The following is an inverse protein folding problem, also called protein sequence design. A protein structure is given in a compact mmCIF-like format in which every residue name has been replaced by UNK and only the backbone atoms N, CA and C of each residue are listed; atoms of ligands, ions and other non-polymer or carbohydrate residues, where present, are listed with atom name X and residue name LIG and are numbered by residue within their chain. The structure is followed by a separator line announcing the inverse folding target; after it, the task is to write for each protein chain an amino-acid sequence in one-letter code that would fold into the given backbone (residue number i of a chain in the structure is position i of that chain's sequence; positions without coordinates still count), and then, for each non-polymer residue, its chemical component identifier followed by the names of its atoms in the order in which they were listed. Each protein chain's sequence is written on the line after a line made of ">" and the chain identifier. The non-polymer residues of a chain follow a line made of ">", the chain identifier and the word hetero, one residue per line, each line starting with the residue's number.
data_IF_530059220729
#
_entry.id   IF_530059220729
#
_cell.length_a   1.000
_cell.length_b   1.000
_cell.length_c   1.000
_cell.angle_alpha   90.00
_cell.angle_beta   90.00
_cell.angle_gamma   90.00
#
_symmetry.space_group_name_H-M   'P 1'
#
loop_
_entity.id
_entity.type
_entity.pdbx_description
1 polymer ?
#
# COMPACT_ATOMS: atom_id res chain seq x y z
N UNK A 1 13.74 7.11 13.89
CA UNK A 1 12.94 6.88 13.27
C UNK A 1 12.62 7.58 12.05
N UNK A 2 12.37 6.27 11.26
CA UNK A 2 11.75 6.79 9.84
C UNK A 2 10.39 6.37 9.83
N UNK A 3 9.64 7.71 8.79
CA UNK A 3 8.23 7.29 8.73
C UNK A 3 8.16 7.01 6.93
N UNK A 4 8.97 6.03 6.94
CA UNK A 4 8.95 5.53 5.43
C UNK A 4 7.33 5.02 5.19
N UNK A 5 6.71 4.31 6.20
CA UNK A 5 5.29 3.45 6.15
C UNK A 5 4.71 5.10 5.57
N UNK A 6 5.08 6.08 6.92
CA UNK A 6 3.69 7.67 6.24
C UNK A 6 4.09 8.09 5.13
N UNK A 7 4.89 8.12 4.46
CA UNK A 7 5.59 8.33 3.20
C UNK A 7 4.80 7.79 2.06
N UNK A 8 4.66 6.53 2.32
CA UNK A 8 4.51 5.26 1.17
C UNK A 8 2.87 5.47 0.77
N UNK A 9 2.99 5.28 2.05
CA UNK A 9 1.05 5.16 2.16
C UNK A 9 0.27 6.68 2.08
N UNK A 10 0.94 7.55 2.37
CA UNK A 10 0.91 9.32 1.70
C UNK A 10 1.44 9.12 -0.22
N UNK A 11 1.62 8.34 -0.63
CA UNK A 11 1.88 8.77 -2.04
C UNK A 11 1.17 7.77 -2.75
N UNK A 12 0.49 6.60 -1.96
CA UNK A 12 -0.75 5.60 -2.35
C UNK A 12 -2.08 6.37 -2.54
N UNK A 13 -2.32 6.84 -1.29
CA UNK A 13 -3.36 7.86 -1.26
C UNK A 13 -3.38 9.41 -2.49
N UNK A 14 -2.01 9.81 -2.59
CA UNK A 14 -2.15 10.73 -3.60
C UNK A 14 -2.31 10.25 -4.96
N UNK A 15 -2.17 9.16 -5.22
CA UNK A 15 -2.58 8.26 -6.45
C UNK A 15 -3.64 7.77 -6.43
N UNK A 16 -4.76 8.14 -5.71
CA UNK A 16 -5.85 7.62 -5.78
C UNK A 16 -6.00 6.20 -4.81
N UNK A 17 -5.45 6.00 -4.04
CA UNK A 17 -5.76 5.35 -2.97
C UNK A 17 -5.41 3.86 -3.70
N UNK A 18 -4.64 3.86 -4.80
CA UNK A 18 -4.22 2.17 -5.11
C UNK A 18 -3.15 2.31 -5.58
N UNK A 19 -2.36 0.80 -5.48
CA UNK A 19 -1.36 1.09 -5.95
C UNK A 19 -1.08 -0.56 -6.68
N UNK A 20 -0.66 -0.40 -7.92
CA UNK A 20 -0.46 -1.58 -8.68
C UNK A 20 0.52 -2.20 -8.64
N UNK A 21 1.04 -3.53 -8.43
CA UNK A 21 2.21 -4.14 -8.60
C UNK A 21 2.51 -5.13 -9.39
N UNK A 22 3.30 -4.84 -10.59
CA UNK A 22 3.13 -6.35 -11.57
C UNK A 22 4.66 -7.15 -11.63
N UNK A 23 4.60 -8.29 -11.43
CA UNK A 23 5.62 -8.96 -11.58
C UNK A 23 6.09 -9.30 -10.56
N UNK A 24 7.75 -10.28 -10.71
CA UNK A 24 7.76 -10.02 -8.87
C UNK A 24 9.14 -9.40 -8.67
N UNK A 25 8.36 -7.75 -8.22
CA UNK A 25 9.44 -7.11 -7.80
C UNK A 25 8.92 -7.59 -5.98
N UNK A 26 9.70 -6.47 -5.85
CA UNK A 26 10.09 -6.75 -3.67
C UNK A 26 8.56 -5.73 -3.40
N UNK A 27 7.71 -6.58 -3.11
CA UNK A 27 6.94 -5.97 -2.17
C UNK A 27 6.58 -5.63 -0.35
N UNK A 28 7.91 -6.23 0.36
CA UNK A 28 8.06 -5.92 1.41
C UNK A 28 7.84 -4.55 1.97
N UNK A 29 7.33 -3.43 1.49
CA UNK A 29 6.98 -2.46 1.80
C UNK A 29 5.63 -2.27 1.56
N UNK A 30 4.90 -2.78 0.70
CA UNK A 30 3.88 -3.04 0.93
C UNK A 30 3.02 -3.96 2.11
N UNK A 31 3.57 -5.28 1.92
CA UNK A 31 3.30 -5.97 3.36
C UNK A 31 3.56 -5.33 4.48
N UNK A 32 4.56 -4.87 4.56
CA UNK A 32 4.33 -3.85 5.80
C UNK A 32 3.15 -2.96 5.87
N UNK A 33 2.41 -2.34 5.29
CA UNK A 33 1.20 -1.64 5.27
C UNK A 33 0.09 -2.42 5.41
N UNK A 34 0.30 -3.55 4.59
CA UNK A 34 -1.24 -4.42 4.81
C UNK A 34 -0.87 -5.18 6.48
N UNK A 35 0.23 -5.78 6.97
CA UNK A 35 0.26 -5.85 8.29
C UNK A 35 -0.39 -4.67 9.02
N UNK A 36 -0.20 -3.37 8.99
CA UNK A 36 -0.13 -2.63 9.60
C UNK A 36 -2.35 -2.04 9.48
N UNK A 37 -3.00 -2.57 8.44
CA UNK A 37 -4.38 -2.45 8.26
C UNK A 37 -4.18 -1.39 7.33
N UNK A 38 -3.20 -1.20 6.76
CA UNK A 38 -3.46 0.19 6.01
C UNK A 38 -3.71 -0.03 4.75
N UNK A 39 -3.68 -1.60 4.22
CA UNK A 39 -3.49 -1.90 2.43
C UNK A 39 -3.95 -3.26 2.34
N UNK A 40 -4.97 -3.98 1.73
CA UNK A 40 -5.38 -4.90 1.68
C UNK A 40 -4.96 -5.45 -0.15
N UNK A 41 -4.67 -6.34 0.29
CA UNK A 41 -3.84 -7.12 -1.46
C UNK A 41 -5.25 -7.58 -2.37
N UNK A 42 -5.10 -7.20 -3.73
CA UNK A 42 -6.11 -8.17 -4.27
C UNK A 42 -5.14 -8.87 -5.36
N UNK A 43 -5.35 -9.48 -5.92
CA UNK A 43 -4.87 -10.43 -7.12
C UNK A 43 -5.39 -10.24 -8.19
N UNK A 44 -4.33 -9.40 -9.01
CA UNK A 44 -5.36 -9.25 -10.32
C UNK A 44 -5.26 -10.43 -11.74
N UNK A 45 -3.64 -11.29 -10.90
CA UNK A 45 -3.24 -11.80 -12.35
C UNK A 45 -2.45 -12.97 -11.32
N UNK A 46 -1.85 -13.98 -11.51
CA UNK A 46 -1.37 -14.83 -11.30
C UNK A 46 0.45 -14.02 -10.51
N UNK A 47 0.85 -13.23 -11.03
CA UNK A 47 1.76 -12.56 -10.35
C UNK A 47 2.03 -10.91 -10.40
N UNK A 48 0.45 -10.43 -10.15
CA UNK A 48 0.28 -9.67 -10.27
C UNK A 48 -0.80 -8.91 -9.07
N UNK A 49 -0.03 -8.07 -8.08
CA UNK A 49 -1.03 -7.52 -7.02
C UNK A 49 -1.53 -5.91 -7.20
N UNK A 50 -3.00 -5.81 -6.42
CA UNK A 50 -3.33 -5.04 -6.50
C UNK A 50 -3.42 -4.04 -5.16
N UNK A 51 -3.10 -2.98 -4.50
CA UNK A 51 -3.40 -3.06 -2.98
C UNK A 51 -4.13 -1.66 -2.93
N UNK A 52 -4.94 -1.81 -2.37
CA UNK A 52 -6.02 -0.68 -1.85
C UNK A 52 -5.99 -0.39 -0.26
N UNK A 53 -6.07 1.23 -0.66
CA UNK A 53 -6.17 1.75 0.58
C UNK A 53 -7.05 1.44 1.66
N UNK A 54 -7.09 1.06 2.79
CA UNK A 54 -8.46 0.83 3.87
C UNK A 54 -8.39 2.63 4.86
N UNK A 55 -9.88 2.40 4.92
CA UNK A 55 -9.97 3.25 6.03
C UNK A 55 -8.58 4.06 7.27
N UNK A 56 -8.68 3.03 8.03
CA UNK A 56 -7.02 3.40 8.95
C UNK A 56 -6.12 3.91 8.10
N UNK A 57 -5.49 3.48 7.12
CA UNK A 57 -4.63 3.65 5.86
C UNK A 57 -4.83 5.09 5.53
N UNK A 58 -5.95 5.58 5.25
CA UNK A 58 -6.33 7.00 4.69
C UNK A 58 -6.66 7.72 5.80
N UNK A 59 -6.41 7.42 7.15
CA UNK A 59 -6.69 8.10 8.49
C UNK A 59 -4.99 8.45 8.85
N UNK A 60 -4.32 7.19 8.55
CA UNK A 60 -2.55 7.25 8.67
C UNK A 60 -1.71 8.39 7.76
N UNK A 61 -2.58 8.56 5.98
CA UNK A 61 -1.97 9.08 5.07
C UNK A 61 -2.39 11.26 5.69
N UNK A 62 -3.16 10.99 6.24
CA UNK A 62 -3.81 13.09 6.83
C UNK A 62 -3.11 13.13 7.83
N UNK A 63 -2.16 12.49 8.38
CA UNK A 63 -1.57 13.07 9.75
C UNK A 63 -0.41 13.98 8.57
#
# INVERSE_FOLDING_TARGET
>A
MTDENLKLIRQIVAGGGRKYTAGSIDRSRYERLVDLGWLIPFKTNISDIEYQVTDPGRAAAAF
#
